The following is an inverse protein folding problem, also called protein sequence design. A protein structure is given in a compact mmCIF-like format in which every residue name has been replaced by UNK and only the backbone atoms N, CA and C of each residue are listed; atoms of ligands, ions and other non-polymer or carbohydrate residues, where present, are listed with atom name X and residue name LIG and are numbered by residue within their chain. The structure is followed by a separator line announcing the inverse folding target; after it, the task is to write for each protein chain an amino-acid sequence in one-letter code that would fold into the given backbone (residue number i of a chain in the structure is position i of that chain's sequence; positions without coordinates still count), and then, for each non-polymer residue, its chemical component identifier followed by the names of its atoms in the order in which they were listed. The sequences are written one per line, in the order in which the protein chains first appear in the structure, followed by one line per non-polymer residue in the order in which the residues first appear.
data_IF_868808915375
#
_entry.id   IF_868808915375
#
_cell.length_a   1.000
_cell.length_b   1.000
_cell.length_c   1.000
_cell.angle_alpha   90.00
_cell.angle_beta   90.00
_cell.angle_gamma   90.00
#
_symmetry.space_group_name_H-M   'P 1'
#
loop_
_entity.id
_entity.type
_entity.pdbx_description
1 polymer ?
#
# COMPACT_ATOMS: atom_id res chain seq x y z
N UNK A 1 21.71 -23.57 -62.90
CA UNK A 1 20.57 -22.77 -61.92
C UNK A 1 21.01 -21.50 -62.66
N UNK A 2 19.62 -21.15 -62.80
CA UNK A 2 19.43 -19.64 -63.72
C UNK A 2 19.63 -18.27 -62.57
N UNK A 3 20.42 -17.71 -63.50
CA UNK A 3 21.05 -16.07 -62.17
C UNK A 3 19.76 -15.59 -61.96
N UNK A 4 18.34 -15.44 -62.41
CA UNK A 4 17.25 -14.98 -62.07
C UNK A 4 16.83 -15.72 -60.82
N UNK A 5 16.86 -17.07 -60.55
CA UNK A 5 17.18 -17.74 -59.31
C UNK A 5 17.38 -17.09 -58.18
N UNK A 6 18.93 -16.99 -58.39
CA UNK A 6 19.99 -16.24 -57.79
C UNK A 6 19.66 -14.91 -57.17
N UNK A 7 19.55 -13.88 -57.94
CA UNK A 7 18.80 -12.88 -57.88
C UNK A 7 17.75 -12.43 -56.98
N UNK A 8 16.50 -13.53 -57.42
CA UNK A 8 15.34 -13.57 -56.33
C UNK A 8 15.68 -13.96 -55.07
N UNK A 9 16.32 -14.82 -54.95
CA UNK A 9 17.31 -15.19 -53.38
C UNK A 9 17.63 -14.62 -52.55
N UNK A 10 18.62 -13.20 -53.52
CA UNK A 10 19.08 -12.22 -52.88
C UNK A 10 17.95 -11.21 -52.36
N UNK A 11 17.34 -10.95 -53.10
CA UNK A 11 16.11 -10.30 -52.81
C UNK A 11 15.40 -10.59 -51.87
N UNK A 12 14.86 -11.64 -51.42
CA UNK A 12 14.17 -12.62 -50.18
C UNK A 12 15.09 -12.43 -49.27
N UNK A 13 16.11 -12.76 -49.10
CA UNK A 13 17.17 -12.59 -48.07
C UNK A 13 17.05 -11.38 -47.59
N UNK A 14 17.16 -10.55 -47.93
CA UNK A 14 17.00 -8.89 -47.88
C UNK A 14 15.98 -8.19 -47.72
N UNK A 15 14.51 -8.61 -47.61
CA UNK A 15 13.65 -8.37 -47.28
C UNK A 15 13.77 -9.13 -45.72
N UNK A 16 13.98 -10.10 -45.88
CA UNK A 16 13.60 -10.62 -44.49
C UNK A 16 15.26 -10.49 -43.35
N UNK A 17 15.72 -9.79 -43.81
CA UNK A 17 16.84 -9.36 -42.65
C UNK A 17 16.47 -8.05 -42.72
N UNK A 18 15.34 -7.14 -43.04
CA UNK A 18 15.28 -5.85 -42.97
C UNK A 18 14.17 -6.18 -42.11
N UNK A 19 13.15 -6.90 -42.38
CA UNK A 19 12.34 -6.77 -41.32
C UNK A 19 12.12 -7.38 -40.09
N UNK A 20 13.49 -8.55 -40.30
CA UNK A 20 13.73 -9.09 -39.06
C UNK A 20 14.63 -8.06 -38.39
N UNK A 21 15.41 -7.18 -38.54
CA UNK A 21 16.27 -5.71 -37.83
C UNK A 21 15.34 -5.03 -37.48
N UNK A 22 13.91 -4.65 -37.71
CA UNK A 22 13.04 -3.95 -37.17
C UNK A 22 12.33 -4.37 -35.95
N UNK A 23 11.85 -5.85 -36.26
CA UNK A 23 11.51 -6.35 -35.27
C UNK A 23 12.42 -6.27 -33.98
N UNK A 24 13.48 -6.71 -33.88
CA UNK A 24 14.61 -7.21 -33.11
C UNK A 24 14.64 -5.55 -32.48
N UNK A 25 14.80 -4.63 -33.09
CA UNK A 25 15.03 -3.09 -32.54
C UNK A 25 13.92 -2.96 -32.41
N UNK A 26 12.89 -2.95 -32.42
CA UNK A 26 11.36 -2.52 -31.65
C UNK A 26 11.25 -3.58 -30.83
N UNK A 27 11.21 -4.89 -30.54
CA UNK A 27 11.22 -5.27 -29.16
C UNK A 27 12.34 -5.05 -27.86
N UNK A 28 13.37 -4.77 -28.19
CA UNK A 28 14.79 -4.64 -27.42
C UNK A 28 14.39 -2.88 -27.23
N UNK A 29 14.19 -2.29 -28.06
CA UNK A 29 12.99 -1.01 -27.93
C UNK A 29 12.61 -0.91 -26.71
N UNK A 30 11.30 -1.83 -27.01
CA UNK A 30 10.25 -1.89 -26.08
C UNK A 30 10.66 -2.53 -24.57
N UNK A 31 11.81 -3.30 -24.64
CA UNK A 31 11.98 -3.58 -23.75
C UNK A 31 13.28 -2.65 -22.41
N UNK A 32 13.87 -1.86 -23.46
CA UNK A 32 14.59 -1.20 -22.87
C UNK A 32 14.09 -0.03 -21.96
N UNK A 33 12.92 0.73 -23.20
CA UNK A 33 11.80 1.35 -22.27
C UNK A 33 10.73 0.55 -21.29
N UNK A 34 10.76 -0.67 -21.35
CA UNK A 34 10.21 -0.90 -20.01
C UNK A 34 10.84 -1.11 -18.71
N UNK A 35 12.13 -1.31 -18.54
CA UNK A 35 13.08 -1.34 -17.65
C UNK A 35 13.66 -0.33 -16.98
N UNK A 36 13.06 0.73 -18.31
CA UNK A 36 13.29 2.53 -17.61
C UNK A 36 11.92 2.85 -16.63
N UNK A 37 11.11 2.53 -17.32
CA UNK A 37 9.82 2.81 -16.74
C UNK A 37 9.67 2.09 -14.79
N UNK A 38 10.40 0.51 -15.25
CA UNK A 38 9.93 -0.30 -13.85
C UNK A 38 10.45 0.62 -12.56
N UNK A 39 12.18 0.54 -13.33
CA UNK A 39 12.96 1.26 -12.63
C UNK A 39 12.49 2.71 -11.54
N UNK A 40 12.05 3.55 -12.22
CA UNK A 40 11.04 4.72 -12.15
C UNK A 40 10.34 4.59 -11.22
N UNK A 41 9.32 3.46 -11.56
CA UNK A 41 8.23 3.37 -10.56
C UNK A 41 8.55 2.93 -9.40
N UNK A 42 9.71 1.76 -9.09
CA UNK A 42 10.01 1.06 -8.36
C UNK A 42 10.95 2.10 -6.93
N UNK A 43 11.26 3.00 -7.77
CA UNK A 43 12.21 3.91 -6.74
C UNK A 43 10.68 5.11 -6.36
N UNK A 44 10.12 5.29 -6.77
CA UNK A 44 8.70 6.35 -6.62
C UNK A 44 7.79 4.93 -5.11
N UNK A 45 7.66 3.79 -5.58
CA UNK A 45 6.65 3.40 -4.58
C UNK A 45 7.91 2.60 -3.25
N UNK A 46 8.94 2.13 -3.59
CA UNK A 46 10.01 2.01 -2.39
C UNK A 46 9.63 3.21 -1.44
N UNK A 47 10.03 4.07 -1.82
CA UNK A 47 9.73 5.38 -0.74
C UNK A 47 8.56 5.52 -0.45
N UNK A 48 7.83 5.69 -1.07
CA UNK A 48 5.88 5.48 -0.95
C UNK A 48 5.76 3.76 0.38
N UNK A 49 6.53 2.65 0.05
CA UNK A 49 6.51 1.96 1.39
C UNK A 49 6.77 2.36 2.55
N UNK A 50 7.76 2.78 2.59
CA UNK A 50 8.29 3.55 4.12
C UNK A 50 7.70 4.43 4.36
N UNK A 51 7.16 5.10 3.93
CA UNK A 51 5.93 6.56 4.42
C UNK A 51 4.87 5.68 4.69
N UNK A 52 4.65 4.81 4.46
CA UNK A 52 3.11 3.71 4.76
C UNK A 52 3.78 3.32 6.22
N UNK A 53 4.85 2.44 6.34
CA UNK A 53 5.63 2.14 7.51
C UNK A 53 5.58 3.26 8.61
N UNK A 54 6.12 4.04 8.39
CA UNK A 54 6.29 5.24 9.03
C UNK A 54 4.38 5.67 10.20
N UNK A 55 3.64 5.72 9.21
CA UNK A 55 2.05 5.67 9.54
C UNK A 55 1.52 4.31 10.35
N UNK A 56 2.15 3.45 10.23
CA UNK A 56 2.05 1.96 10.47
C UNK A 56 2.17 1.98 12.06
N UNK A 57 3.45 2.35 12.04
CA UNK A 57 4.41 2.35 13.12
C UNK A 57 4.02 3.24 14.36
N UNK A 58 3.52 4.47 13.73
CA UNK A 58 2.54 5.55 14.61
C UNK A 58 2.45 5.03 15.74
N UNK A 59 2.23 5.38 17.18
CA UNK A 59 1.92 4.81 18.73
C UNK A 59 1.21 5.66 19.56
N UNK A 60 1.51 7.18 18.61
CA UNK A 60 0.66 8.49 18.75
C UNK A 60 1.65 9.06 20.49
N UNK A 61 2.38 8.77 20.14
CA UNK A 61 3.66 9.12 21.50
C UNK A 61 4.25 10.39 21.00
N UNK A 62 4.55 11.45 21.60
CA UNK A 62 5.09 12.71 21.59
C UNK A 62 6.54 12.39 21.95
N UNK A 63 7.31 11.92 21.39
CA UNK A 63 8.94 11.76 21.91
C UNK A 63 8.88 10.29 23.07
N UNK A 64 8.13 9.80 22.81
CA UNK A 64 7.90 8.37 23.94
C UNK A 64 7.35 8.84 24.94
N UNK A 65 6.42 9.63 25.03
CA UNK A 65 5.58 10.15 26.08
C UNK A 65 3.90 10.45 25.33
N UNK A 66 3.05 10.39 26.21
CA UNK A 66 1.75 10.68 25.75
C UNK A 66 1.83 12.14 24.96
N UNK A 67 1.17 12.18 24.02
CA UNK A 67 1.15 13.58 23.15
C UNK A 67 0.38 14.94 23.68
N UNK A 68 -0.20 14.55 24.97
CA UNK A 68 -0.20 15.43 25.81
C UNK A 68 -1.59 15.02 26.78
N UNK A 69 -2.09 16.36 27.64
CA UNK A 69 -3.20 15.96 28.57
C UNK A 69 -4.26 16.49 28.18
N UNK A 70 -5.60 16.47 28.59
CA UNK A 70 -6.91 17.31 28.34
C UNK A 70 -7.08 18.41 29.68
N UNK A 71 -7.70 19.11 29.28
CA UNK A 71 -8.24 20.11 30.38
C UNK A 71 -8.37 19.35 31.52
N UNK A 72 -8.94 18.11 31.95
CA UNK A 72 -9.07 17.72 32.99
C UNK A 72 -7.65 16.84 33.77
N UNK A 73 -6.63 16.90 32.79
CA UNK A 73 -5.67 15.66 33.28
C UNK A 73 -5.35 14.85 33.13
N UNK A 74 -6.21 14.37 31.87
CA UNK A 74 -6.16 12.76 31.54
C UNK A 74 -4.95 12.45 30.12
N UNK A 75 -4.39 11.52 29.87
CA UNK A 75 -3.26 11.54 29.40
C UNK A 75 -3.67 11.25 28.08
N UNK A 76 -3.43 12.04 26.21
CA UNK A 76 -3.83 11.47 25.21
C UNK A 76 -2.83 11.29 24.39
N UNK A 77 -3.13 10.71 23.90
CA UNK A 77 -2.45 9.97 22.50
C UNK A 77 -2.80 11.05 21.32
N UNK A 78 -1.90 11.25 19.97
CA UNK A 78 -2.82 11.60 18.78
C UNK A 78 -1.58 11.30 17.78
N UNK A 79 -2.02 11.59 16.22
CA UNK A 79 -1.17 11.12 15.09
C UNK A 79 -0.23 11.91 15.31
N UNK A 80 1.37 11.19 15.42
CA UNK A 80 2.45 11.84 15.34
C UNK A 80 3.05 11.82 13.58
N UNK A 81 2.83 11.64 12.73
CA UNK A 81 3.13 11.16 11.66
C UNK A 81 2.21 11.29 10.08
N UNK A 82 3.03 12.41 9.68
CA UNK A 82 1.93 13.20 8.73
C UNK A 82 1.86 12.11 7.63
N UNK A 83 0.44 12.15 6.87
CA UNK A 83 -0.03 11.03 6.07
C UNK A 83 0.87 11.22 4.85
N UNK A 84 0.58 9.92 4.40
CA UNK A 84 1.68 9.82 3.06
C UNK A 84 1.32 10.51 1.70
N UNK A 85 1.43 11.53 1.05
CA UNK A 85 0.96 12.40 0.15
C UNK A 85 0.89 10.96 -1.02
N UNK A 86 0.24 10.70 -2.28
CA UNK A 86 -0.35 9.95 -3.19
C UNK A 86 1.14 9.91 -3.49
N UNK A 87 1.43 8.88 -4.33
CA UNK A 87 2.85 8.53 -4.96
C UNK A 87 2.61 9.33 -6.26
N UNK A 88 3.42 10.18 -6.68
CA UNK A 88 3.43 11.27 -8.19
C UNK A 88 4.49 10.63 -9.11
N UNK A 89 4.51 9.82 -10.05
CA UNK A 89 4.97 9.11 -11.35
C UNK A 89 5.55 10.66 -12.39
N UNK A 90 7.10 9.95 -12.54
CA UNK A 90 7.69 11.18 -14.03
C UNK A 90 6.72 10.94 -14.76
N UNK A 91 6.76 11.96 -15.98
CA UNK A 91 5.94 12.25 -17.06
C UNK A 91 6.77 11.36 -18.10
N UNK A 92 7.93 11.28 -18.06
CA UNK A 92 9.25 10.56 -18.85
C UNK A 92 9.02 8.87 -18.88
N UNK A 93 7.62 8.48 -18.03
CA UNK A 93 6.98 6.93 -18.08
C UNK A 93 6.78 6.92 -19.48
N UNK A 94 7.31 5.92 -20.46
CA UNK A 94 6.58 5.29 -21.46
C UNK A 94 5.40 4.52 -20.82
N UNK A 95 4.08 4.51 -20.21
CA UNK A 95 3.21 3.53 -19.42
C UNK A 95 2.97 2.24 -20.62
N UNK A 96 3.55 2.24 -21.57
CA UNK A 96 2.57 1.59 -23.00
C UNK A 96 3.75 0.21 -23.20
N UNK A 97 4.57 0.51 -22.16
CA UNK A 97 6.03 -0.34 -22.33
C UNK A 97 6.19 -1.57 -21.16
N UNK A 98 5.60 -1.16 -20.53
CA UNK A 98 4.87 -1.99 -19.06
C UNK A 98 3.76 -3.39 -19.55
N UNK A 99 3.73 -4.45 -18.38
CA UNK A 99 1.74 -5.09 -18.42
C UNK A 99 0.89 -3.95 -18.45
N UNK A 100 -0.06 -4.07 -18.97
CA UNK A 100 -1.67 -3.47 -18.68
C UNK A 100 -2.11 -3.41 -17.61
N UNK A 101 -2.19 -4.49 -16.40
CA UNK A 101 -1.82 -5.08 -15.29
C UNK A 101 -1.47 -4.23 -14.41
N UNK A 102 0.13 -4.12 -14.68
CA UNK A 102 0.90 -3.19 -13.71
C UNK A 102 0.29 -1.63 -13.94
N UNK A 103 0.28 -1.45 -15.24
CA UNK A 103 0.11 0.16 -15.47
C UNK A 103 -1.16 0.65 -14.74
N UNK A 104 -2.24 -0.32 -14.86
CA UNK A 104 -3.52 0.19 -14.47
C UNK A 104 -3.29 0.47 -12.92
N UNK A 105 -2.73 -0.84 -11.99
CA UNK A 105 -2.53 -0.86 -10.72
C UNK A 105 -1.26 0.54 -10.42
N UNK A 106 -0.27 0.38 -10.77
CA UNK A 106 0.60 1.70 -10.36
C UNK A 106 -0.38 3.18 -10.45
N UNK A 107 -1.19 3.51 -11.37
CA UNK A 107 -2.13 4.64 -12.08
C UNK A 107 -3.13 4.40 -11.11
N UNK A 108 -4.01 3.55 -10.59
CA UNK A 108 -4.69 3.70 -9.72
C UNK A 108 -4.23 3.63 -8.08
N UNK A 109 -2.85 3.52 -7.61
CA UNK A 109 -2.87 3.91 -6.51
C UNK A 109 -2.86 5.47 -5.90
N UNK A 110 -2.64 6.21 -6.66
CA UNK A 110 -2.82 7.46 -6.02
C UNK A 110 -4.51 7.89 -5.71
N UNK A 111 -5.23 7.23 -6.88
CA UNK A 111 -6.54 7.40 -6.11
C UNK A 111 -6.71 6.51 -5.20
N UNK A 112 -6.17 5.25 -4.73
CA UNK A 112 -6.65 4.05 -3.79
C UNK A 112 -6.24 5.09 -2.28
N UNK A 113 -5.03 6.04 -2.42
CA UNK A 113 -4.26 6.61 -1.06
C UNK A 113 -5.65 7.74 -1.09
N UNK A 114 -6.13 8.66 -1.72
CA UNK A 114 -6.79 9.18 -1.83
C UNK A 114 -8.90 8.77 -1.48
N UNK A 115 -8.59 7.61 -1.44
CA UNK A 115 -10.05 6.90 -1.04
C UNK A 115 -9.35 6.39 0.41
N UNK A 116 -8.27 6.24 0.57
CA UNK A 116 -8.29 6.08 2.62
C UNK A 116 -7.85 7.28 2.91
N UNK A 117 -7.11 7.89 2.55
CA UNK A 117 -7.22 9.40 3.39
C UNK A 117 -8.62 9.94 3.81
N UNK A 118 -9.69 10.02 2.80
CA UNK A 118 -11.06 10.05 3.30
C UNK A 118 -12.21 9.47 4.04
N UNK A 119 -11.30 8.04 3.94
CA UNK A 119 -11.97 7.15 4.93
C UNK A 119 -10.99 7.20 6.54
N UNK A 120 -9.97 7.75 7.01
CA UNK A 120 -9.44 8.25 7.93
C UNK A 120 -10.04 9.28 8.44
N UNK A 121 -10.74 10.65 7.60
CA UNK A 121 -10.89 10.93 8.04
C UNK A 121 -12.15 11.13 7.98
N UNK A 122 -13.68 10.33 7.48
CA UNK A 122 -14.36 9.98 8.52
C UNK A 122 -14.53 9.41 9.83
N UNK A 123 -13.30 8.53 9.69
CA UNK A 123 -12.75 7.71 11.22
C UNK A 123 -12.75 8.61 12.19
N UNK A 124 -12.17 9.75 12.22
CA UNK A 124 -11.16 10.75 12.86
C UNK A 124 -12.55 11.70 13.56
N UNK A 125 -13.74 11.77 12.59
CA UNK A 125 -14.69 12.44 13.10
C UNK A 125 -15.53 11.88 14.65
N UNK A 126 -15.16 10.40 14.65
CA UNK A 126 -15.44 9.63 16.09
C UNK A 126 -14.23 9.10 16.65
N UNK A 127 -13.88 10.02 16.62
CA UNK A 127 -12.65 9.08 17.69
C UNK A 127 -12.02 10.15 18.47
N UNK A 128 -12.13 9.68 19.69
CA UNK A 128 -12.47 10.53 20.94
C UNK A 128 -11.04 10.38 22.07
N UNK A 129 -10.65 11.39 22.71
CA UNK A 129 -9.47 10.70 23.72
C UNK A 129 -9.88 9.82 24.67
N UNK A 130 -8.75 9.21 25.67
CA UNK A 130 -7.73 9.25 25.55
C UNK A 130 -7.23 8.70 24.49
N UNK A 131 -7.36 7.60 23.83
CA UNK A 131 -6.93 6.75 22.92
C UNK A 131 -6.75 7.04 21.68
N UNK A 132 -8.02 7.47 21.20
CA UNK A 132 -8.28 7.65 19.61
C UNK A 132 -8.19 6.60 18.79
N UNK A 133 -8.69 5.82 19.33
CA UNK A 133 -8.85 4.41 18.85
C UNK A 133 -9.18 4.03 17.14
N UNK A 134 -9.53 4.55 16.46
CA UNK A 134 -10.64 4.81 15.42
C UNK A 134 -9.95 5.37 14.47
N UNK A 135 -8.94 6.25 14.26
CA UNK A 135 -8.43 7.55 13.90
C UNK A 135 -6.86 6.39 13.70
N UNK A 136 -6.19 5.83 14.96
CA UNK A 136 -4.83 4.86 14.53
C UNK A 136 -5.51 3.63 13.78
N UNK A 137 -6.51 2.59 14.38
CA UNK A 137 -6.76 1.77 13.67
C UNK A 137 -7.44 2.19 11.94
N UNK A 138 -7.94 3.07 11.79
CA UNK A 138 -8.15 3.43 10.25
C UNK A 138 -6.91 4.14 9.44
N UNK A 139 -6.32 4.22 10.29
CA UNK A 139 -4.42 4.35 9.52
C UNK A 139 -3.64 3.55 9.73
N UNK A 140 -3.38 2.49 10.34
CA UNK A 140 -2.85 1.46 10.51
C UNK A 140 -3.38 0.53 9.34
N UNK A 141 -4.79 0.17 9.32
CA UNK A 141 -5.23 -0.59 7.66
C UNK A 141 -5.19 -0.20 6.98
N UNK A 142 -5.21 1.15 6.35
CA UNK A 142 -5.37 1.61 5.38
C UNK A 142 -4.29 1.88 4.53
N UNK A 143 -2.96 2.30 5.86
CA UNK A 143 -1.64 2.72 4.90
C UNK A 143 -0.68 1.00 5.03
N UNK A 144 -1.24 0.08 5.62
CA UNK A 144 -0.57 -0.90 5.32
C UNK A 144 -1.16 -1.21 4.38
N UNK A 145 -2.54 -1.80 3.90
CA UNK A 145 -3.17 -2.21 2.74
C UNK A 145 -2.49 -1.50 1.54
N UNK A 146 -2.33 -0.18 1.53
CA UNK A 146 -1.68 0.69 0.47
C UNK A 146 -0.21 0.46 0.49
N UNK A 147 0.37 -0.08 1.49
CA UNK A 147 1.98 -0.75 1.38
C UNK A 147 2.14 -2.08 0.73
N UNK A 148 1.37 -2.67 1.31
CA UNK A 148 1.14 -4.13 0.87
C UNK A 148 0.92 -4.16 -0.98
N UNK A 149 -0.01 -3.35 -1.42
CA UNK A 149 -0.43 -2.95 -2.75
C UNK A 149 1.36 -2.61 -3.69
N UNK A 150 1.48 -1.62 -3.25
CA UNK A 150 2.89 -1.23 -3.30
C UNK A 150 4.19 -2.10 -3.79
N UNK A 151 4.50 -2.71 -2.39
CA UNK A 151 5.54 -3.85 -2.56
C UNK A 151 4.81 -4.65 -3.63
N UNK A 152 3.69 -5.82 -3.73
CA UNK A 152 3.11 -6.18 -4.82
C UNK A 152 3.46 -5.46 -6.18
N UNK A 153 3.38 -4.57 -6.88
CA UNK A 153 3.63 -4.01 -8.21
C UNK A 153 4.95 -4.21 -8.10
N UNK A 154 5.93 -3.67 -6.92
CA UNK A 154 7.27 -3.53 -6.54
C UNK A 154 8.02 -4.67 -7.28
N UNK A 155 7.58 -6.18 -6.86
CA UNK A 155 7.78 -7.43 -6.77
C UNK A 155 7.64 -7.88 -8.19
N UNK A 156 6.90 -7.34 -8.91
CA UNK A 156 5.98 -8.07 -9.96
C UNK A 156 6.70 -7.00 -11.07
N UNK A 157 7.13 -5.69 -10.88
CA UNK A 157 8.36 -4.99 -11.65
C UNK A 157 9.69 -5.48 -11.60
N UNK A 158 9.84 -5.63 -10.78
CA UNK A 158 11.43 -6.37 -10.27
C UNK A 158 11.33 -7.46 -11.13
N UNK A 159 10.76 -8.53 -11.05
CA UNK A 159 10.16 -10.07 -11.64
C UNK A 159 10.13 -10.06 -13.02
N UNK A 160 9.40 -9.11 -14.14
CA UNK A 160 9.18 -8.83 -14.93
C UNK A 160 10.19 -8.32 -15.83
N UNK A 161 10.90 -7.19 -15.01
CA UNK A 161 12.08 -6.86 -16.32
C UNK A 161 14.03 -7.34 -15.42
N UNK A 162 13.13 -8.12 -14.40
CA UNK A 162 14.83 -8.89 -14.09
C UNK A 162 15.76 -7.69 -13.40
N UNK A 163 15.25 -6.69 -13.00
CA UNK A 163 15.37 -5.90 -12.23
C UNK A 163 16.11 -6.18 -10.95
N UNK A 164 17.55 -6.10 -10.06
CA UNK A 164 18.26 -6.63 -9.62
C UNK A 164 17.34 -6.07 -7.73
N UNK A 165 17.43 -6.83 -6.63
CA UNK A 165 17.24 -6.67 -5.74
C UNK A 165 18.01 -5.35 -4.73
N UNK A 166 17.51 -4.62 -3.91
CA UNK A 166 18.20 -3.53 -3.23
C UNK A 166 19.49 -4.48 -2.79
N UNK A 167 21.07 -3.47 -3.65
CA UNK A 167 22.05 -4.46 -3.43
C UNK A 167 22.60 -4.27 -1.94
N UNK A 168 22.22 -3.42 -0.83
CA UNK A 168 22.41 -2.73 0.22
C UNK A 168 21.68 -2.96 1.19
N UNK A 169 21.90 -4.05 2.26
CA UNK A 169 20.95 -3.99 3.66
C UNK A 169 21.76 -2.60 4.66
N UNK A 170 21.23 -1.66 4.32
CA UNK A 170 22.02 -0.79 5.43
C UNK A 170 20.84 -0.69 6.53
N UNK A 171 21.78 -0.70 7.99
CA UNK A 171 20.87 -0.86 8.92
C UNK A 171 20.63 -2.18 9.51
N UNK A 172 19.10 -2.78 9.86
CA UNK A 172 18.19 -4.10 10.16
C UNK A 172 18.32 -5.15 9.16
N UNK A 173 18.78 -5.76 8.72
CA UNK A 173 19.37 -6.86 7.71
C UNK A 173 17.84 -8.29 7.55
N UNK A 174 16.93 -8.26 9.14
CA UNK A 174 16.20 -8.85 9.26
C UNK A 174 14.53 -7.85 8.65
N UNK A 175 14.49 -6.64 8.86
CA UNK A 175 13.63 -5.60 8.23
C UNK A 175 12.86 -6.19 7.06
N UNK A 176 11.62 -6.48 7.37
CA UNK A 176 10.70 -6.28 6.11
C UNK A 176 9.44 -5.38 6.05
N UNK A 177 9.21 -4.79 5.48
CA UNK A 177 7.78 -3.86 5.42
C UNK A 177 6.65 -4.64 5.32
N UNK A 178 6.25 -5.71 4.37
CA UNK A 178 5.77 -6.54 3.98
C UNK A 178 5.43 -7.51 5.27
N UNK A 179 6.07 -7.94 5.93
CA UNK A 179 5.97 -8.62 6.96
C UNK A 179 5.14 -7.69 8.32
N UNK A 180 6.00 -6.53 8.04
CA UNK A 180 5.85 -5.46 9.57
C UNK A 180 4.26 -4.94 8.73
N UNK A 181 4.00 -4.94 7.80
CA UNK A 181 2.40 -4.76 7.64
C UNK A 181 1.30 -5.90 8.03
N UNK A 182 1.31 -6.94 7.58
CA UNK A 182 1.17 -7.99 7.91
C UNK A 182 0.93 -8.51 9.43
N UNK A 183 1.80 -8.48 9.67
CA UNK A 183 1.97 -8.34 11.52
C UNK A 183 0.39 -7.69 12.06
N UNK A 184 0.70 -6.41 12.11
CA UNK A 184 0.08 -5.14 12.13
C UNK A 184 -1.09 -5.33 11.93
N UNK A 185 -2.02 -5.99 10.59
CA UNK A 185 -3.46 -6.67 10.73
C UNK A 185 -3.18 -7.61 10.75
N UNK A 186 -2.65 -8.45 11.89
CA UNK A 186 -2.95 -9.62 12.36
C UNK A 186 -3.31 -9.04 13.98
N UNK A 187 -2.68 -7.79 14.30
CA UNK A 187 -3.10 -7.33 15.81
C UNK A 187 -4.22 -6.71 15.71
N UNK A 188 -4.59 -6.25 14.08
CA UNK A 188 -6.02 -5.42 14.29
C UNK A 188 -7.38 -6.06 14.39
N UNK A 189 -6.45 -7.06 13.90
CA UNK A 189 -7.91 -8.13 13.86
C UNK A 189 -8.14 -8.68 15.48
N UNK A 190 -7.18 -8.97 16.27
CA UNK A 190 -7.42 -9.36 17.60
C UNK A 190 -7.72 -7.95 18.45
N UNK A 191 -7.14 -7.25 18.15
CA UNK A 191 -8.11 -5.61 18.71
C UNK A 191 -9.52 -5.37 18.58
N UNK A 192 -10.06 -5.95 17.28
CA UNK A 192 -11.49 -5.63 16.87
C UNK A 192 -12.16 -6.52 17.73
N UNK A 193 -11.35 -7.72 17.84
CA UNK A 193 -12.15 -9.24 18.47
C UNK A 193 -12.62 -8.84 19.86
N UNK A 194 -11.14 -8.10 20.54
CA UNK A 194 -11.48 -7.67 21.85
C UNK A 194 -12.11 -6.53 22.37
N UNK A 195 -12.50 -5.41 20.67
CA UNK A 195 -13.53 -4.66 21.49
C UNK A 195 -14.58 -5.53 21.47
N UNK A 196 -15.45 -5.77 20.19
CA UNK A 196 -16.34 -6.85 19.85
C UNK A 196 -16.60 -7.40 21.57
N UNK A 197 -16.03 -7.93 21.89
CA UNK A 197 -16.14 -8.90 23.05
C UNK A 197 -16.58 -7.91 24.28
N UNK A 198 -15.62 -7.11 24.23
CA UNK A 198 -16.19 -5.88 25.81
C UNK A 198 -17.50 -5.18 25.17
N UNK A 199 -17.68 -4.92 24.39
CA UNK A 199 -19.03 -4.14 23.53
C UNK A 199 -19.95 -4.94 23.89
N UNK A 200 -20.61 -6.37 23.54
CA UNK A 200 -21.11 -7.07 23.82
C UNK A 200 -21.15 -7.65 25.72
N UNK A 201 -20.11 -7.79 25.93
CA UNK A 201 -20.36 -7.94 27.49
C UNK A 201 -21.12 -6.73 28.39
N UNK A 202 -20.65 -5.49 27.47
CA UNK A 202 -21.63 -4.12 28.38
C UNK A 202 -22.74 -4.21 28.00
N UNK A 203 -23.37 -4.71 26.84
CA UNK A 203 -24.43 -4.48 26.16
C UNK A 203 -25.31 -5.48 26.90
N UNK A 204 -24.80 -6.92 27.28
CA UNK A 204 -25.68 -7.96 28.05
C UNK A 204 -25.53 -7.47 29.59
N UNK A 205 -24.63 -6.72 30.05
CA UNK A 205 -25.06 -6.32 31.68
C UNK A 205 -25.82 -5.11 31.74
N UNK A 206 -25.97 -4.45 30.52
CA UNK A 206 -26.91 -3.63 30.58
C UNK A 206 -28.36 -4.06 30.50
N UNK A 207 -28.50 -4.95 29.52
CA UNK A 207 -30.11 -5.20 29.02
C UNK A 207 -30.44 -6.28 30.11
N UNK A 208 -29.38 -7.13 31.23
CA UNK A 208 -29.68 -7.68 32.18
C UNK A 208 -30.30 -7.04 33.58
N UNK A 209 -29.40 -5.85 33.55
CA UNK A 209 -30.27 -4.63 34.70
C UNK A 209 -31.37 -3.93 34.52
N UNK A 210 -31.98 -4.00 32.97
CA UNK A 210 -32.99 -3.23 32.73
C UNK A 210 -34.29 -4.47 32.92
N UNK A 211 -33.83 -5.57 32.68
CA UNK A 211 -34.71 -7.01 32.88
C UNK A 211 -35.40 -6.72 34.31
N UNK A 212 -34.24 -6.74 35.09
CA UNK A 212 -34.29 -6.90 36.37
C UNK A 212 -35.38 -5.44 37.13
N UNK A 213 -35.58 -4.49 36.31
CA UNK A 213 -35.66 -2.75 36.75
C UNK A 213 -37.77 -3.09 36.52
N UNK A 214 -37.62 -4.17 35.17
CA UNK A 214 -38.74 -4.16 34.89
C UNK A 214 -39.80 -5.07 36.09
N UNK A 215 -39.03 -5.92 36.35
CA UNK A 215 -39.52 -7.10 37.33
C UNK A 215 -39.86 -6.41 38.54
N UNK A 216 -39.06 -5.70 38.79
CA UNK A 216 -39.65 -4.93 40.01
C UNK A 216 -40.82 -3.95 40.01
N UNK A 217 -41.12 -3.18 38.80
CA UNK A 217 -42.13 -2.29 39.22
C UNK A 217 -43.37 -2.77 38.61
N UNK A 218 -43.04 -3.86 37.56
CA UNK A 218 -44.61 -5.02 37.52
C UNK A 218 -44.76 -5.86 38.93
N UNK A 219 -44.62 -5.45 40.19
CA UNK A 219 -44.87 -6.07 41.49
C UNK A 219 -45.93 -5.27 42.50
N UNK A 220 -45.53 -3.83 42.28
CA UNK A 220 -46.26 -3.10 43.46
C UNK A 220 -47.51 -2.85 42.28
#
# INVERSE_FOLDING_TARGET
MNDAVIGFIGVLVGIVATVGKDVVSYWTGRRNAGRYAAVRIVCVLDRYVEKCVEVVGDDGTAEGLPAGRTSGGEKYYDPQVAAPEPPVFPDDIDWTSISPDLMYRVLALPNLALGTERFIIAASEYSFPPDYAEVFQARWEGYADLGIEAISIVTALRRQFKLPEPSISIGNPEWDSGRFFSDKKVELVKIRETERASSRAMWDKLSGHAADAEKVEGSE
#
